data_IF_621909722852
#
_entry.id   IF_621909722852
#
_cell.length_a   1.000
_cell.length_b   1.000
_cell.length_c   1.000
_cell.angle_alpha   90.00
_cell.angle_beta   90.00
_cell.angle_gamma   90.00
#
_symmetry.space_group_name_H-M   'P 1'
#
loop_
_entity.id
_entity.type
_entity.pdbx_description
1 polymer ?
#
# COMPACT_ATOMS: atom_id res chain seq x y z
N UNK A 1 5.78 16.25 -1.61
CA UNK A 1 6.78 17.08 -0.93
C UNK A 1 6.57 18.33 -0.56
N UNK A 2 7.32 18.91 -1.92
CA UNK A 2 6.92 20.57 -1.15
C UNK A 2 5.42 21.27 -1.04
N UNK A 3 4.17 20.52 -1.70
CA UNK A 3 2.90 21.12 -0.87
C UNK A 3 2.53 21.19 1.12
N UNK A 4 3.24 20.10 1.39
CA UNK A 4 3.20 19.63 2.81
C UNK A 4 4.64 20.53 3.52
N UNK A 5 5.57 20.45 2.69
CA UNK A 5 6.24 21.90 3.56
C UNK A 5 6.06 23.41 3.69
N UNK A 6 5.16 23.69 2.21
CA UNK A 6 4.57 24.41 2.56
C UNK A 6 3.10 24.86 3.19
N UNK A 7 2.60 23.90 3.17
CA UNK A 7 1.58 23.97 4.56
C UNK A 7 2.65 24.01 6.24
N UNK A 8 3.98 24.01 6.38
CA UNK A 8 4.49 24.26 7.87
C UNK A 8 5.06 22.94 8.01
N UNK A 9 4.95 21.36 7.42
CA UNK A 9 5.43 20.16 7.89
C UNK A 9 6.83 20.52 7.82
N UNK A 10 7.82 20.02 9.19
CA UNK A 10 9.11 20.13 8.94
C UNK A 10 9.54 18.83 8.23
N UNK A 11 8.64 17.90 7.68
CA UNK A 11 9.50 16.47 6.99
C UNK A 11 8.17 16.29 6.70
N UNK A 12 8.46 15.01 5.31
CA UNK A 12 7.51 14.16 5.20
C UNK A 12 7.85 12.86 5.07
N UNK A 13 7.24 11.69 5.13
CA UNK A 13 7.41 10.04 5.28
C UNK A 13 6.39 9.70 4.17
N UNK A 14 7.19 9.11 3.15
CA UNK A 14 6.87 8.20 1.96
C UNK A 14 6.87 7.08 2.39
N UNK A 15 5.58 6.62 2.31
CA UNK A 15 5.49 4.86 2.13
C UNK A 15 5.16 4.23 1.10
N UNK A 16 3.97 4.64 0.49
CA UNK A 16 3.77 3.76 -1.22
C UNK A 16 4.27 3.59 -2.16
N UNK A 17 4.72 4.85 -2.45
CA UNK A 17 5.86 5.01 -3.70
C UNK A 17 7.27 4.26 -3.16
N UNK A 18 8.09 4.64 -1.48
CA UNK A 18 9.22 3.18 -1.72
C UNK A 18 8.59 1.95 -1.86
N UNK A 19 7.33 1.54 -1.42
CA UNK A 19 7.27 -0.09 -1.19
C UNK A 19 7.06 0.04 -2.91
N UNK A 20 7.07 0.65 -3.54
CA UNK A 20 6.52 0.32 -5.02
C UNK A 20 7.88 -0.09 -5.71
N UNK A 21 9.51 -0.11 -4.92
CA UNK A 21 10.90 -0.10 -5.97
C UNK A 21 11.03 -0.91 -5.87
N UNK A 22 11.98 -1.70 -6.36
CA UNK A 22 13.00 -3.10 -6.23
C UNK A 22 13.74 -3.27 -5.62
N UNK A 23 13.79 -2.21 -4.49
CA UNK A 23 14.92 -2.58 -2.60
C UNK A 23 13.68 -2.61 -1.52
N UNK A 24 12.82 -2.56 -2.82
CA UNK A 24 11.58 -2.75 -1.33
C UNK A 24 11.30 -4.34 -1.39
N UNK A 25 11.62 -5.02 0.50
CA UNK A 25 10.68 -6.39 0.63
C UNK A 25 9.37 -7.14 -0.22
N UNK A 26 8.63 -6.29 -0.82
CA UNK A 26 7.59 -6.37 -0.78
C UNK A 26 7.81 -7.66 -2.08
N UNK A 27 7.05 -8.17 -2.47
CA UNK A 27 6.85 -9.60 -3.67
C UNK A 27 6.73 -8.74 -4.53
N UNK A 28 7.22 -9.07 -6.13
CA UNK A 28 7.33 -8.52 -7.40
C UNK A 28 5.64 -8.48 -7.79
N UNK A 29 4.76 -9.10 -7.09
CA UNK A 29 2.97 -8.90 -7.45
C UNK A 29 2.80 -7.58 -7.13
N UNK A 30 2.91 -7.21 -5.97
CA UNK A 30 2.99 -6.73 -4.75
C UNK A 30 3.56 -5.29 -5.39
N UNK A 31 4.64 -4.95 -5.84
CA UNK A 31 4.82 -3.94 -6.78
C UNK A 31 4.47 -3.52 -8.08
N UNK A 32 4.48 -4.61 -8.59
CA UNK A 32 3.67 -4.65 -9.90
C UNK A 32 2.57 -4.36 -9.80
N UNK A 33 1.40 -4.69 -8.95
CA UNK A 33 -0.25 -4.22 -8.59
C UNK A 33 0.31 -2.64 -7.98
N UNK A 34 1.20 -2.48 -7.55
CA UNK A 34 0.97 -0.73 -7.09
C UNK A 34 1.46 0.30 -8.44
N UNK A 35 1.65 -0.34 -9.55
CA UNK A 35 2.03 0.33 -10.78
C UNK A 35 0.61 0.10 -11.69
N UNK A 36 0.06 -0.92 -11.11
CA UNK A 36 -0.97 -1.06 -12.39
C UNK A 36 -2.53 -0.69 -12.06
N UNK A 37 -3.18 -0.21 -12.58
CA UNK A 37 -4.95 0.14 -12.29
C UNK A 37 -5.54 -0.25 -11.80
N UNK A 38 -5.12 -1.50 -10.64
CA UNK A 38 -5.67 -1.36 -9.24
C UNK A 38 -5.42 -0.75 -8.53
N UNK A 39 -4.45 -0.28 -8.56
CA UNK A 39 -3.93 0.65 -7.52
C UNK A 39 -4.45 2.09 -7.45
N UNK A 40 -5.68 2.78 -8.52
CA UNK A 40 -6.79 3.48 -8.75
C UNK A 40 -7.64 3.14 -7.35
N UNK A 41 -8.20 1.99 -7.21
CA UNK A 41 -9.09 1.21 -5.94
C UNK A 41 -8.41 1.07 -5.19
N UNK A 42 -8.35 1.84 -3.72
CA UNK A 42 -8.04 1.87 -2.32
C UNK A 42 -9.38 1.80 -1.55
N UNK A 43 -9.08 0.83 -0.02
CA UNK A 43 -10.61 0.81 0.66
C UNK A 43 -9.52 0.64 2.23
N UNK A 44 -10.26 1.66 3.38
CA UNK A 44 -10.23 1.51 4.70
C UNK A 44 -10.80 0.16 4.91
N UNK A 45 -10.20 -1.07 5.35
CA UNK A 45 -10.73 -2.27 6.20
C UNK A 45 -9.66 -2.86 7.44
N UNK A 46 -10.86 -3.86 8.63
CA UNK A 46 -9.89 -4.02 9.40
C UNK A 46 -9.63 -5.92 9.05
N UNK A 47 -9.72 -6.35 7.53
CA UNK A 47 -9.87 -7.89 7.19
C UNK A 47 -8.94 -8.25 7.59
N UNK A 48 -7.60 -7.78 7.59
CA UNK A 48 -6.11 -8.63 7.21
C UNK A 48 -5.30 -8.42 8.68
N UNK A 49 -5.86 -7.52 9.62
CA UNK A 49 -5.25 -7.15 10.85
C UNK A 49 -5.81 -6.91 12.07
N UNK A 50 -7.67 -6.51 11.71
CA UNK A 50 -8.10 -6.39 13.28
C UNK A 50 -8.53 -4.74 13.80
N UNK A 51 -6.96 -4.04 12.53
CA UNK A 51 -7.53 -2.77 13.04
C UNK A 51 -7.24 -1.93 11.63
N UNK A 52 -8.09 -1.01 11.37
CA UNK A 52 -8.01 -0.33 9.96
C UNK A 52 -6.99 0.66 9.50
N UNK A 53 -6.64 0.02 8.39
CA UNK A 53 -5.63 0.11 7.33
C UNK A 53 -5.60 0.06 5.81
N UNK A 54 -5.30 0.41 4.99
CA UNK A 54 -5.84 1.17 3.91
C UNK A 54 -4.71 -0.01 2.86
N UNK A 55 -5.83 -0.91 1.85
CA UNK A 55 -5.24 -1.93 0.98
C UNK A 55 -5.60 -1.17 -0.37
N UNK A 56 -5.04 -1.92 -1.22
CA UNK A 56 -5.56 -1.94 -2.56
C UNK A 56 -7.03 -3.30 -2.77
N UNK A 57 -8.24 -2.79 -3.06
CA UNK A 57 -9.40 -3.13 -2.98
C UNK A 57 -9.35 -4.49 -3.95
N UNK A 58 -9.64 -6.12 -3.12
CA UNK A 58 -9.65 -7.09 -3.84
C UNK A 58 -10.92 -8.02 -3.08
N UNK A 59 -11.44 -8.91 -3.91
CA UNK A 59 -11.99 -10.10 -3.51
C UNK A 59 -12.42 -10.41 -1.93
N UNK A 60 -11.10 -10.42 -1.74
CA UNK A 60 -10.77 -10.61 0.00
C UNK A 60 -11.71 -9.27 0.58
N UNK A 61 -11.55 -8.16 0.17
CA UNK A 61 -11.60 -7.07 0.83
C UNK A 61 -13.46 -6.61 0.49
N UNK A 62 -13.81 -7.19 -0.10
CA UNK A 62 -15.15 -7.17 -0.73
C UNK A 62 -16.11 -7.91 -0.38
N UNK A 63 -15.66 -9.23 0.02
CA UNK A 63 -16.33 -9.98 0.70
C UNK A 63 -16.59 -9.95 1.39
N UNK A 64 -15.72 -9.27 2.44
CA UNK A 64 -15.42 -9.22 4.04
C UNK A 64 -16.53 -7.75 4.37
N UNK A 65 -16.77 -6.92 3.59
CA UNK A 65 -17.00 -5.69 3.14
C UNK A 65 -18.64 -5.54 4.67
N UNK A 66 -18.72 -4.53 5.74
CA UNK A 66 -19.60 -4.52 6.61
C UNK A 66 -19.53 -5.74 7.95
N UNK A 67 -18.17 -6.50 7.75
CA UNK A 67 -18.68 -7.98 8.96
C UNK A 67 -17.08 -7.40 9.85
N UNK A 68 -17.52 -6.40 10.19
CA UNK A 68 -16.19 -5.84 11.25
C UNK A 68 -16.50 -6.46 12.59
N UNK A 69 -17.64 -6.89 13.23
CA UNK A 69 -17.96 -7.30 14.33
C UNK A 69 -17.61 -9.14 14.44
N UNK A 70 -17.04 -9.27 12.82
CA UNK A 70 -16.94 -10.76 12.84
C UNK A 70 -15.37 -10.92 12.93
N UNK A 71 -14.60 -9.44 12.83
CA UNK A 71 -13.45 -9.59 12.88
C UNK A 71 -12.61 -10.03 14.33
N UNK A 72 -11.67 -10.23 14.27
CA UNK A 72 -10.84 -10.47 15.30
C UNK A 72 -10.15 -9.20 15.81
N UNK A 73 -9.99 -8.87 16.79
CA UNK A 73 -9.63 -7.37 17.73
C UNK A 73 -7.85 -7.69 17.62
N UNK A 74 -6.85 -6.77 16.90
CA UNK A 74 -5.54 -6.50 16.23
C UNK A 74 -4.88 -6.62 17.70
N UNK A 75 -3.68 -7.79 17.18
CA UNK A 75 -3.17 -8.16 16.33
C UNK A 75 -3.78 -9.62 15.88
N UNK A 76 -4.82 -10.83 17.01
CA UNK A 76 -4.97 -11.87 16.62
C UNK A 76 -5.65 -11.73 15.40
N UNK A 77 -6.43 -10.78 14.26
CA UNK A 77 -6.84 -11.43 13.30
C UNK A 77 -5.96 -11.87 12.30
N UNK A 78 -4.56 -11.02 12.07
CA UNK A 78 -3.92 -11.53 11.42
C UNK A 78 -2.98 -12.57 11.87
N UNK A 79 -3.08 -13.51 12.58
CA UNK A 79 -2.58 -14.83 12.90
C UNK A 79 -3.68 -15.70 12.54
N UNK A 80 -4.76 -15.79 12.03
CA UNK A 80 -5.56 -16.33 11.19
C UNK A 80 -5.56 -16.28 10.08
N UNK A 81 -5.15 -15.08 9.26
CA UNK A 81 -5.02 -14.51 8.18
C UNK A 81 -4.02 -14.88 7.45
N UNK A 82 -2.52 -15.07 8.58
CA UNK A 82 -1.43 -15.47 7.68
C UNK A 82 -1.46 -17.12 7.24
N UNK A 83 -1.66 -17.70 7.52
CA UNK A 83 -1.78 -19.21 6.95
C UNK A 83 -2.47 -19.31 5.58
N UNK A 84 -3.57 -18.70 5.47
CA UNK A 84 -4.51 -18.06 4.41
C UNK A 84 -4.03 -17.39 3.18
N UNK A 85 -3.45 -16.33 3.45
CA UNK A 85 -2.89 -16.06 2.54
C UNK A 85 -1.58 -16.35 2.19
N UNK A 86 -0.90 -17.20 2.89
CA UNK A 86 0.40 -18.42 2.59
C UNK A 86 0.00 -18.97 1.22
N UNK A 87 -1.11 -19.48 1.57
CA UNK A 87 -2.20 -20.87 0.69
C UNK A 87 -2.78 -20.20 -0.35
N UNK A 88 -3.44 -18.71 -0.41
CA UNK A 88 -3.36 -17.59 -1.65
C UNK A 88 -2.70 -17.68 -2.06
N UNK A 89 -1.18 -17.38 -2.05
CA UNK A 89 -0.12 -16.75 -2.67
C UNK A 89 0.40 -18.33 -3.22
N UNK A 90 0.58 -19.07 -2.61
CA UNK A 90 1.61 -20.71 -3.49
C UNK A 90 0.42 -20.95 -4.49
N UNK A 91 -0.75 -20.80 -4.36
CA UNK A 91 -2.02 -21.21 -5.67
C UNK A 91 -1.74 -19.73 -6.63
N UNK A 92 -1.24 -18.73 -6.41
CA UNK A 92 -1.54 -17.05 -7.13
C UNK A 92 -2.41 -16.63 -6.93
N UNK A 93 -3.50 -16.85 -6.15
CA UNK A 93 -5.02 -16.71 -6.04
C UNK A 93 -5.10 -14.90 -5.25
N UNK A 94 -4.25 -14.45 -5.62
CA UNK A 94 -3.97 -13.29 -5.25
C UNK A 94 -5.10 -12.08 -4.82
N UNK A 95 -5.96 -12.12 -5.54
CA UNK A 95 -7.64 -11.63 -4.87
C UNK A 95 -8.33 -12.01 -4.06
N UNK A 96 -7.61 -13.16 -3.19
CA UNK A 96 -7.52 -13.31 -1.73
C UNK A 96 -7.09 -12.63 -0.77
N UNK A 97 -5.92 -11.91 -1.35
CA UNK A 97 -5.17 -11.24 -0.32
C UNK A 97 -5.38 -9.93 -0.59
N UNK A 98 -5.23 -9.40 0.53
CA UNK A 98 -5.53 -7.06 0.76
C UNK A 98 -3.76 -7.42 0.99
N UNK A 99 -3.47 -6.62 -0.85
CA UNK A 99 -2.54 -5.52 -0.34
C UNK A 99 -2.44 -4.19 0.26
N UNK A 100 -1.20 -3.48 1.22
CA UNK A 100 -1.38 -2.23 1.35
C UNK A 100 -1.46 -1.76 0.58
N UNK A 101 -1.37 -0.16 -0.16
CA UNK A 101 -1.26 0.87 -1.13
C UNK A 101 -1.79 2.28 -0.54
N UNK A 102 -1.47 3.40 -0.85
CA UNK A 102 -1.99 4.58 -0.69
C UNK A 102 -2.52 4.75 -1.70
N UNK A 103 -3.43 5.74 -1.87
CA UNK A 103 -4.13 6.79 -2.88
C UNK A 103 -3.69 6.94 -3.66
N UNK A 104 -2.47 6.86 -3.69
CA UNK A 104 -1.86 7.98 -4.79
C UNK A 104 -0.74 6.99 -5.56
N UNK A 105 -1.20 5.69 -5.09
CA UNK A 105 -0.63 5.10 -6.30
C UNK A 105 -0.12 5.35 -7.29
N UNK A 106 -1.26 5.73 -8.38
CA UNK A 106 -1.15 5.53 -9.66
C UNK A 106 -0.79 6.74 -9.97
N UNK A 107 0.19 7.56 -9.48
CA UNK A 107 1.40 8.08 -9.70
C UNK A 107 2.61 8.05 -9.92
N UNK A 108 2.36 6.77 -9.47
CA UNK A 108 3.98 6.55 -9.47
C UNK A 108 4.55 6.23 -11.09
N UNK A 109 5.93 6.55 -10.66
CA UNK A 109 6.96 6.58 -11.89
C UNK A 109 8.30 5.84 -12.19
N UNK A 110 8.66 5.30 -11.14
CA UNK A 110 9.88 4.89 -10.68
C UNK A 110 9.81 3.56 -9.92
N UNK A 111 10.52 2.97 -10.08
CA UNK A 111 10.68 1.38 -10.13
C UNK A 111 12.06 1.01 -9.09
N UNK A 112 13.21 2.35 -9.12
CA UNK A 112 14.21 2.56 -8.21
C UNK A 112 14.36 3.40 -7.23
N UNK A 113 14.45 3.00 -5.87
CA UNK A 113 14.31 3.50 -4.92
C UNK A 113 15.38 5.05 -4.94
N UNK A 114 16.40 4.53 -5.32
CA UNK A 114 17.55 5.72 -5.33
C UNK A 114 17.14 6.93 -6.31
N UNK A 115 16.71 6.37 -7.59
CA UNK A 115 16.03 7.68 -8.77
C UNK A 115 14.47 8.21 -8.15
N UNK A 116 13.58 7.35 -7.57
CA UNK A 116 13.00 7.84 -6.91
C UNK A 116 13.15 9.07 -6.25
N UNK A 117 13.98 9.01 -4.69
CA UNK A 117 14.64 9.65 -3.98
C UNK A 117 15.03 11.12 -4.44
N UNK A 118 16.11 11.08 -5.60
CA UNK A 118 16.74 11.86 -6.18
C UNK A 118 15.39 12.78 -7.44
N UNK A 119 14.45 12.28 -7.80
CA UNK A 119 13.07 13.31 -8.48
C UNK A 119 12.13 13.27 -7.37
N UNK A 120 12.07 13.07 -6.42
CA UNK A 120 11.79 13.82 -4.71
C UNK A 120 12.21 14.84 -4.64
N UNK A 121 13.26 15.04 -4.31
CA UNK A 121 14.18 16.46 -3.90
C UNK A 121 14.39 17.45 -5.05
N UNK A 122 14.55 16.98 -6.34
CA UNK A 122 14.88 17.78 -7.02
C UNK A 122 13.21 18.31 -7.28
N UNK A 123 12.47 17.79 -8.08
CA UNK A 123 11.16 18.39 -7.80
C UNK A 123 11.04 19.63 -6.91
N UNK A 124 10.97 19.22 -5.35
CA UNK A 124 11.13 20.13 -4.24
C UNK A 124 12.01 21.35 -4.39
N UNK A 125 13.04 21.05 -4.49
CA UNK A 125 13.95 21.70 -4.88
C UNK A 125 13.62 23.02 -5.56
N UNK A 126 12.83 22.74 -6.98
CA UNK A 126 12.09 23.53 -8.30
C UNK A 126 11.20 24.58 -7.53
N UNK A 127 10.10 24.11 -6.81
CA UNK A 127 9.09 24.74 -6.01
C UNK A 127 9.21 25.10 -5.01
N UNK A 128 10.65 25.17 -4.53
CA UNK A 128 10.41 26.00 -3.12
C UNK A 128 11.87 27.34 -3.26
N UNK A 129 11.99 27.37 -4.47
CA UNK A 129 12.83 28.45 -4.95
C UNK A 129 12.09 29.80 -5.14
#
# INVERSE_FOLDING_TARGET
MAAALTLGAEGVQIGTAFLATEESGASEYHRNLLHSDAARYTTLTKVSTGRLGRGIRSRYTETLAGRNDQLLPFPLQNQFVVPLRKAAADKQQYDLIMFWGGQIAPVLKHTSAKKLFESIVGEVQGFLK
#
